data_IF_840436458679
#
_entry.id   IF_840436458679
#
_cell.length_a   1.000
_cell.length_b   1.000
_cell.length_c   1.000
_cell.angle_alpha   90.00
_cell.angle_beta   90.00
_cell.angle_gamma   90.00
#
_symmetry.space_group_name_H-M   'P 1'
#
loop_
_entity.id
_entity.type
_entity.pdbx_description
1 polymer ?
#
# COMPACT_ATOMS: atom_id res chain seq x y z
N UNK A 1 11.20 -14.32 -7.86
CA UNK A 1 10.70 -13.68 -8.72
C UNK A 1 8.69 -13.22 -8.74
N UNK A 2 7.97 -14.62 -9.39
CA UNK A 2 7.35 -14.20 -9.05
C UNK A 2 6.22 -13.30 -7.64
N UNK A 3 6.64 -13.15 -6.81
CA UNK A 3 6.42 -12.28 -5.35
C UNK A 3 6.34 -10.84 -6.03
N UNK A 4 7.96 -10.71 -6.08
CA UNK A 4 8.53 -9.38 -6.70
C UNK A 4 7.70 -8.66 -7.49
N UNK A 5 7.58 -9.30 -8.58
CA UNK A 5 6.79 -8.96 -9.70
C UNK A 5 5.36 -8.67 -9.61
N UNK A 6 4.70 -9.43 -8.64
CA UNK A 6 3.30 -9.57 -8.12
C UNK A 6 3.22 -8.00 -7.27
N UNK A 7 4.12 -7.60 -6.74
CA UNK A 7 4.58 -6.12 -5.69
C UNK A 7 4.35 -5.15 -6.54
N UNK A 8 5.31 -5.30 -7.69
CA UNK A 8 5.46 -3.88 -8.30
C UNK A 8 4.69 -3.91 -9.00
N UNK A 9 3.78 -4.87 -10.04
CA UNK A 9 2.34 -4.81 -10.48
C UNK A 9 1.50 -4.08 -10.39
N UNK A 10 0.95 -4.30 -8.50
CA UNK A 10 0.19 -4.15 -8.05
C UNK A 10 0.23 -2.50 -8.18
N UNK A 11 1.98 -1.97 -7.44
CA UNK A 11 2.00 -0.42 -7.78
C UNK A 11 1.94 -0.21 -8.78
N UNK A 12 1.74 -0.16 -10.14
CA UNK A 12 1.63 0.08 -11.41
C UNK A 12 0.05 0.04 -11.18
N UNK A 13 -0.60 -0.95 -11.14
CA UNK A 13 -1.89 -1.65 -10.99
C UNK A 13 -2.87 0.00 -10.74
N UNK A 14 -2.35 0.16 -9.01
CA UNK A 14 -3.39 1.06 -8.29
C UNK A 14 -2.78 2.15 -8.80
N UNK A 15 -1.71 2.62 -9.22
CA UNK A 15 -1.04 4.34 -9.58
C UNK A 15 -1.56 4.37 -11.15
N UNK A 16 -1.51 3.78 -11.77
CA UNK A 16 -2.31 3.69 -13.05
C UNK A 16 -4.21 4.05 -12.85
N UNK A 17 -4.68 3.48 -12.38
CA UNK A 17 -6.28 3.41 -11.73
C UNK A 17 -6.26 4.71 -11.00
N UNK A 18 -5.99 5.05 -10.15
CA UNK A 18 -5.47 6.31 -9.59
C UNK A 18 -5.35 7.80 -10.13
N UNK A 19 -4.93 7.50 -11.21
CA UNK A 19 -4.23 8.85 -12.13
C UNK A 19 -5.73 8.95 -13.28
N UNK A 20 -6.17 7.39 -13.27
CA UNK A 20 -6.59 7.91 -14.55
C UNK A 20 -8.31 8.32 -13.98
N UNK A 21 -8.57 7.74 -12.78
CA UNK A 21 -9.82 7.95 -11.97
C UNK A 21 -10.11 9.89 -11.65
N UNK A 22 -8.59 9.81 -11.27
CA UNK A 22 -8.32 11.27 -10.62
C UNK A 22 -8.57 12.74 -12.17
N UNK A 23 -8.16 11.84 -13.26
CA UNK A 23 -8.48 12.74 -14.41
C UNK A 23 -9.69 12.94 -15.33
N UNK A 24 -10.41 11.59 -14.82
CA UNK A 24 -11.11 11.77 -15.81
C UNK A 24 -12.46 12.17 -14.84
N UNK A 25 -12.56 11.92 -13.39
CA UNK A 25 -13.59 12.96 -12.53
C UNK A 25 -13.16 14.66 -12.26
N UNK A 26 -11.68 14.97 -12.91
CA UNK A 26 -11.33 16.36 -12.33
C UNK A 26 -11.56 16.33 -11.22
N UNK A 27 -10.48 15.42 -10.09
CA UNK A 27 -10.17 15.17 -8.78
C UNK A 27 -9.03 15.82 -8.67
N UNK A 28 -8.67 16.72 -7.50
CA UNK A 28 -7.32 16.82 -7.16
C UNK A 28 -6.55 15.02 -6.64
N UNK A 29 -5.42 15.17 -6.57
CA UNK A 29 -4.47 14.01 -6.50
C UNK A 29 -4.49 13.93 -4.83
N UNK A 30 -4.60 12.18 -4.38
CA UNK A 30 -4.69 12.39 -2.39
C UNK A 30 -3.57 12.36 -2.09
N UNK A 31 -2.45 13.01 -2.95
CA UNK A 31 -0.82 12.74 -2.30
C UNK A 31 -0.28 13.70 -3.05
N UNK A 32 1.01 13.80 -2.04
CA UNK A 32 2.12 14.53 -2.54
C UNK A 32 3.00 14.01 -3.44
N UNK A 33 3.89 14.27 -3.99
CA UNK A 33 5.10 13.16 -5.13
C UNK A 33 5.89 12.16 -3.84
N UNK A 34 6.28 13.47 -2.77
CA UNK A 34 6.86 12.61 -1.31
C UNK A 34 6.18 11.44 -0.60
N UNK A 35 4.50 11.61 -0.34
CA UNK A 35 4.09 10.40 0.10
C UNK A 35 4.04 9.75 -0.97
N UNK A 36 4.46 9.54 -2.29
CA UNK A 36 4.34 8.56 -2.88
C UNK A 36 5.51 7.35 -2.84
N UNK A 37 6.41 8.44 -2.47
CA UNK A 37 8.55 7.96 -2.63
C UNK A 37 7.81 7.08 -0.88
N UNK A 38 7.42 7.85 0.19
CA UNK A 38 7.75 7.42 1.38
C UNK A 38 6.80 6.28 1.34
N UNK A 39 5.65 5.84 0.92
CA UNK A 39 4.20 4.81 0.81
C UNK A 39 5.00 3.68 -0.16
N UNK A 40 5.81 4.19 -1.43
CA UNK A 40 6.53 2.91 -2.06
C UNK A 40 7.86 2.30 -1.34
N UNK A 41 8.58 3.24 -1.36
CA UNK A 41 9.61 2.51 -0.31
C UNK A 41 9.35 1.74 1.00
N UNK A 42 8.59 2.26 1.97
CA UNK A 42 8.01 0.74 2.85
C UNK A 42 7.50 0.02 1.92
N UNK A 43 6.45 0.04 1.65
CA UNK A 43 5.53 -0.85 0.93
C UNK A 43 6.29 -2.04 0.08
N UNK A 44 7.18 -1.23 -0.88
CA UNK A 44 7.44 -2.28 -1.82
C UNK A 44 8.97 -1.88 -2.35
N UNK A 45 10.01 -0.99 -2.34
CA UNK A 45 11.11 -0.53 -2.34
C UNK A 45 12.28 -1.70 -1.54
N UNK A 46 11.76 -1.58 -0.26
CA UNK A 46 12.72 -1.53 0.54
C UNK A 46 12.63 -3.47 0.85
N UNK A 47 11.20 -3.40 1.21
CA UNK A 47 11.01 -4.62 1.42
C UNK A 47 11.04 -6.21 0.11
N UNK A 48 10.61 -5.32 -1.59
CA UNK A 48 10.87 -6.44 -2.12
C UNK A 48 12.25 -6.12 -2.41
N UNK A 49 13.22 -5.62 -2.04
CA UNK A 49 14.56 -5.85 -2.04
C UNK A 49 15.29 -6.96 -1.18
N UNK A 50 14.77 -6.59 -0.12
CA UNK A 50 15.05 -7.97 0.85
C UNK A 50 14.63 -9.46 0.55
N UNK A 51 13.19 -9.18 0.02
CA UNK A 51 12.57 -10.64 -0.35
C UNK A 51 12.89 -10.92 -2.01
N UNK A 52 13.67 -10.01 -2.71
CA UNK A 52 14.32 -10.43 -3.85
C UNK A 52 15.84 -10.95 -3.80
N UNK A 53 16.13 -10.85 -2.68
CA UNK A 53 17.78 -11.78 -1.58
C UNK A 53 16.95 -13.53 -1.45
N UNK A 54 16.21 -13.47 -0.91
CA UNK A 54 15.85 -14.60 -0.17
C UNK A 54 16.10 -16.18 -1.56
N UNK A 55 16.69 -16.91 -0.92
CA UNK A 55 16.40 -18.09 -2.07
C UNK A 55 15.15 -18.43 -2.15
N UNK A 56 14.98 -19.02 -3.61
CA UNK A 56 13.97 -19.04 -3.86
C UNK A 56 13.62 -20.90 -4.97
N UNK A 57 13.15 -21.88 -4.20
CA UNK A 57 14.06 -22.94 -4.91
C UNK A 57 13.04 -23.46 -5.62
N UNK A 58 11.80 -22.56 -5.99
CA UNK A 58 10.45 -23.30 -6.67
C UNK A 58 10.98 -22.97 -8.09
N UNK A 59 10.54 -24.00 -8.81
CA UNK A 59 10.32 -24.30 -10.45
C UNK A 59 9.84 -23.16 -11.25
N UNK A 60 10.17 -22.65 -12.35
CA UNK A 60 9.23 -21.67 -13.34
C UNK A 60 8.44 -23.11 -13.92
N UNK A 61 6.71 -22.33 -13.80
CA UNK A 61 6.16 -22.62 -14.38
C UNK A 61 5.35 -21.26 -15.20
N UNK A 62 5.02 -22.24 -16.80
CA UNK A 62 4.22 -21.45 -17.75
C UNK A 62 2.76 -20.47 -17.23
N UNK A 63 2.65 -19.17 -17.95
CA UNK A 63 1.55 -18.65 -17.51
C UNK A 63 1.92 -17.60 -16.33
N UNK A 64 3.43 -17.45 -16.39
CA UNK A 64 3.91 -16.18 -15.03
C UNK A 64 3.09 -14.99 -15.35
N UNK A 65 2.75 -14.10 -16.59
CA UNK A 65 2.38 -12.95 -16.66
C UNK A 65 0.95 -12.74 -16.28
N UNK A 66 -0.11 -14.31 -16.77
CA UNK A 66 -1.25 -14.28 -16.57
C UNK A 66 -1.68 -14.19 -14.64
N UNK A 67 -0.52 -15.17 -14.24
CA UNK A 67 -1.22 -15.28 -12.24
C UNK A 67 -0.84 -14.20 -11.80
N UNK A 68 0.40 -12.88 -12.31
CA UNK A 68 0.58 -11.90 -11.63
C UNK A 68 -0.13 -10.86 -12.19
N UNK A 69 -1.16 -10.68 -13.19
CA UNK A 69 -1.91 -9.97 -13.63
C UNK A 69 -3.14 -10.22 -12.71
N UNK A 70 -3.20 -11.27 -12.81
CA UNK A 70 -5.06 -11.77 -12.57
C UNK A 70 -5.11 -11.61 -10.25
N UNK A 71 -3.71 -11.40 -10.25
CA UNK A 71 -3.68 -10.34 -8.55
C UNK A 71 -3.47 -9.29 -8.77
N UNK A 72 -2.28 -8.80 -9.65
CA UNK A 72 -1.57 -7.21 -9.53
C UNK A 72 -3.26 -6.18 -10.13
N UNK A 73 -3.80 -6.44 -10.74
CA UNK A 73 -4.88 -5.57 -11.18
C UNK A 73 -5.76 -5.59 -10.11
N UNK A 74 -6.57 -6.84 -10.01
CA UNK A 74 -7.65 -6.24 -8.89
C UNK A 74 -7.07 -5.46 -7.44
N UNK A 75 -5.91 -6.12 -7.11
CA UNK A 75 -5.50 -5.74 -5.94
C UNK A 75 -5.44 -4.66 -5.71
N UNK A 76 -4.42 -3.90 -6.92
CA UNK A 76 -4.27 -2.60 -7.32
C UNK A 76 -5.90 -1.48 -7.21
N UNK A 77 -6.28 -2.08 -8.35
CA UNK A 77 -7.98 -1.20 -8.28
C UNK A 77 -8.44 -1.32 -6.49
N UNK A 78 -8.80 -2.33 -5.78
CA UNK A 78 -8.76 -2.04 -4.53
C UNK A 78 -8.20 -1.32 -3.68
N UNK A 79 -6.80 -1.28 -3.66
CA UNK A 79 -6.08 0.34 -3.08
C UNK A 79 -6.33 1.07 -3.69
N UNK A 80 -6.32 1.37 -5.23
CA UNK A 80 -6.91 2.71 -5.64
C UNK A 80 -8.28 3.49 -5.37
N UNK A 81 -9.56 2.70 -5.40
CA UNK A 81 -10.67 2.90 -4.80
C UNK A 81 -10.60 3.20 -3.22
N UNK A 82 -9.98 2.54 -2.81
CA UNK A 82 -9.82 2.73 -1.04
C UNK A 82 -9.42 3.59 -0.99
N UNK A 83 -8.07 4.17 -1.17
CA UNK A 83 -7.22 5.73 -1.54
C UNK A 83 -8.02 6.67 -1.36
N UNK A 84 -8.57 7.00 -2.67
CA UNK A 84 -9.19 7.49 -3.33
C UNK A 84 -10.80 7.88 -2.74
N UNK A 85 -11.83 6.85 -2.29
CA UNK A 85 -12.67 6.92 -1.39
C UNK A 85 -12.05 7.34 -0.05
N UNK A 86 -11.13 7.57 0.41
CA UNK A 86 -10.38 7.90 2.18
C UNK A 86 -10.41 9.16 1.60
N UNK A 87 -9.75 9.68 0.77
CA UNK A 87 -9.52 10.98 0.39
C UNK A 87 -10.48 11.92 0.97
N UNK A 88 -11.44 11.39 -0.15
CA UNK A 88 -12.76 12.07 -0.88
C UNK A 88 -13.68 12.36 0.67
N UNK A 89 -13.78 11.47 1.19
CA UNK A 89 -14.78 11.17 2.96
C UNK A 89 -14.09 11.78 3.24
N UNK A 90 -12.78 12.07 3.80
CA UNK A 90 -12.20 13.03 4.77
C UNK A 90 -12.00 14.64 4.09
N UNK A 91 -11.97 14.89 2.94
CA UNK A 91 -12.55 16.28 2.42
C UNK A 91 -14.07 16.47 2.83
N UNK A 92 -14.71 15.27 2.56
CA UNK A 92 -16.48 15.59 3.09
C UNK A 92 -16.54 15.98 3.91
N UNK A 93 -16.17 15.36 5.32
CA UNK A 93 -16.59 16.02 6.29
C UNK A 93 -15.22 16.56 7.13
N UNK A 94 -14.89 17.37 6.46
CA UNK A 94 -13.84 19.37 6.65
C UNK A 94 -12.89 18.56 7.43
N UNK A 95 -12.48 17.46 6.87
CA UNK A 95 -11.15 17.18 7.53
C UNK A 95 -9.96 18.02 6.54
N UNK A 96 -9.14 18.82 7.37
CA UNK A 96 -7.89 19.14 6.62
C UNK A 96 -7.29 19.05 5.04
N UNK A 97 -6.63 19.29 4.25
CA UNK A 97 -6.49 18.62 2.58
C UNK A 97 -5.33 17.92 3.59
N UNK A 98 -4.18 18.57 4.27
CA UNK A 98 -2.81 17.85 4.74
C UNK A 98 -3.11 16.85 5.87
N UNK A 99 -4.15 16.68 6.61
CA UNK A 99 -4.46 15.44 7.34
C UNK A 99 -5.46 14.39 6.24
N UNK A 100 -5.99 14.72 5.23
CA UNK A 100 -6.57 14.15 4.39
C UNK A 100 -5.96 13.31 3.55
N UNK A 101 -4.79 14.12 3.01
CA UNK A 101 -3.34 13.58 2.34
C UNK A 101 -2.51 12.46 3.46
N UNK A 102 -2.14 12.93 4.15
CA UNK A 102 -1.77 11.96 5.37
C UNK A 102 -2.19 10.99 5.69
N UNK A 103 -3.89 10.92 5.94
CA UNK A 103 -4.49 9.73 5.98
C UNK A 103 -4.61 8.76 4.80
N UNK A 104 -4.30 9.48 3.65
CA UNK A 104 -4.58 8.39 2.38
C UNK A 104 -3.18 7.93 2.11
N UNK A 105 -2.15 8.14 2.63
CA UNK A 105 -1.15 7.75 2.68
C UNK A 105 -0.62 6.68 3.50
N UNK A 106 -1.10 6.83 4.81
CA UNK A 106 -1.33 5.80 5.79
C UNK A 106 -1.76 4.69 5.63
N UNK A 107 -2.84 4.98 4.42
CA UNK A 107 -3.73 3.62 3.98
C UNK A 107 -3.33 2.82 2.44
N UNK A 108 -2.90 4.02 1.97
CA UNK A 108 -2.05 3.33 1.17
C UNK A 108 -0.90 2.26 1.20
N UNK A 109 0.12 3.04 2.10
CA UNK A 109 0.97 2.40 3.36
C UNK A 109 0.53 0.68 3.95
N UNK A 110 -0.25 1.55 4.46
CA UNK A 110 -0.41 0.13 5.25
C UNK A 110 -1.34 -0.79 4.55
N UNK A 111 -2.45 -0.90 3.52
CA UNK A 111 -2.77 -1.71 2.61
C UNK A 111 -1.61 -2.35 1.79
N UNK A 112 -0.32 -1.81 1.18
CA UNK A 112 0.70 -2.24 0.66
C UNK A 112 1.35 -3.03 1.71
N UNK A 113 1.50 -2.95 3.11
CA UNK A 113 2.03 -3.89 3.64
C UNK A 113 1.10 -5.14 4.03
N UNK A 114 0.11 -5.14 3.78
CA UNK A 114 -0.78 -5.98 3.89
C UNK A 114 -0.32 -6.83 2.71
N UNK A 115 -0.69 -6.48 1.57
CA UNK A 115 -0.19 -6.87 -0.12
C UNK A 115 0.84 -7.83 0.31
N UNK A 116 1.95 -7.61 1.04
CA UNK A 116 3.29 -8.45 1.58
C UNK A 116 2.53 -9.40 1.94
N UNK A 117 2.13 -9.42 3.32
CA UNK A 117 1.89 -10.32 4.23
C UNK A 117 0.97 -11.08 3.70
N UNK A 118 0.33 -11.16 2.47
CA UNK A 118 -0.94 -11.74 1.81
C UNK A 118 0.91 -12.67 0.67
N UNK A 119 1.16 -12.36 0.13
CA UNK A 119 1.93 -12.59 -0.71
C UNK A 119 3.29 -13.41 0.40
N UNK A 120 3.63 -13.54 1.33
CA UNK A 120 4.22 -13.99 2.19
C UNK A 120 4.14 -14.79 3.14
N UNK A 121 2.83 -15.10 3.10
CA UNK A 121 2.18 -16.01 4.11
C UNK A 121 2.46 -17.24 3.88
N UNK A 122 2.52 -18.53 4.89
CA UNK A 122 3.02 -17.93 6.13
C UNK A 122 3.80 -17.20 6.52
N UNK A 123 4.28 -15.93 7.54
CA UNK A 123 5.23 -15.06 7.91
C UNK A 123 5.97 -16.06 9.01
N UNK A 124 7.42 -15.70 8.87
CA UNK A 124 8.26 -16.55 9.97
C UNK A 124 9.33 -16.11 9.88
N UNK A 125 10.11 -15.69 10.90
CA UNK A 125 11.93 -15.49 10.92
C UNK A 125 11.88 -13.81 9.82
N UNK A 126 12.75 -13.95 9.19
CA UNK A 126 12.92 -12.83 8.57
C UNK A 126 11.91 -11.91 7.73
N UNK A 127 10.41 -12.64 6.99
CA UNK A 127 9.45 -12.15 6.55
C UNK A 127 9.33 -11.56 7.51
N UNK A 128 8.70 -11.50 8.95
CA UNK A 128 7.92 -11.16 9.61
C UNK A 128 8.80 -9.91 10.36
N UNK A 129 10.26 -9.81 10.22
CA UNK A 129 10.91 -8.90 10.67
C UNK A 129 10.98 -8.02 9.63
N UNK A 130 11.26 -8.07 8.04
CA UNK A 130 10.78 -6.97 7.19
C UNK A 130 9.72 -6.39 7.51
N UNK A 131 8.45 -6.64 7.35
CA UNK A 131 7.23 -6.31 7.10
C UNK A 131 6.77 -5.19 9.04
N UNK A 132 7.56 -6.08 9.90
CA UNK A 132 7.35 -5.02 11.26
C UNK A 132 8.15 -3.79 11.02
N UNK A 133 9.58 -4.04 10.37
CA UNK A 133 10.47 -2.96 10.13
C UNK A 133 10.17 -2.34 9.20
N UNK A 134 9.01 -2.32 8.44
CA UNK A 134 8.73 -1.12 7.08
C UNK A 134 6.99 -0.82 8.52
N UNK A 135 6.55 -1.45 8.99
CA UNK A 135 5.48 -0.72 9.91
C UNK A 135 5.99 0.32 10.97
N UNK A 136 7.05 -0.29 11.72
CA UNK A 136 8.06 0.81 12.52
C UNK A 136 8.34 1.57 12.07
N UNK A 137 8.65 1.95 10.44
CA UNK A 137 9.25 2.49 10.09
C UNK A 137 8.09 4.22 9.73
N UNK A 138 7.36 3.47 9.54
CA UNK A 138 5.67 4.41 9.20
C UNK A 138 5.65 5.53 10.76
N UNK A 139 5.43 4.74 11.31
CA UNK A 139 5.62 5.31 13.05
C UNK A 139 6.41 5.96 13.22
N UNK A 140 7.99 5.65 12.92
CA UNK A 140 8.91 6.76 13.00
C UNK A 140 9.25 8.03 11.71
N UNK A 141 8.22 7.60 10.69
CA UNK A 141 8.13 8.79 9.80
C UNK A 141 6.93 10.20 10.67
N UNK A 142 6.05 9.32 11.39
CA UNK A 142 5.42 10.47 11.71
C UNK A 142 5.88 11.09 13.41
N UNK A 143 6.90 10.08 13.75
CA UNK A 143 6.86 10.54 15.13
C UNK A 143 8.49 11.77 15.40
N UNK A 144 9.31 11.42 14.26
CA UNK A 144 10.38 12.16 13.81
C UNK A 144 10.22 13.52 13.51
N UNK A 145 10.61 14.60 14.44
CA UNK A 145 9.98 15.79 13.36
C UNK A 145 10.65 16.44 11.67
N UNK A 146 12.06 15.96 11.70
CA UNK A 146 12.56 16.01 10.68
C UNK A 146 11.91 15.00 9.42
N UNK A 147 11.65 13.72 9.89
CA UNK A 147 11.11 13.21 8.94
C UNK A 147 9.51 13.49 8.30
N UNK A 148 9.08 13.99 9.45
CA UNK A 148 7.49 14.11 9.22
C UNK A 148 7.42 15.21 8.07
N UNK A 149 8.19 16.54 8.62
CA UNK A 149 8.51 17.83 7.27
C UNK A 149 8.60 17.60 6.07
N UNK A 150 10.00 16.60 6.38
CA UNK A 150 10.35 15.85 4.69
C UNK A 150 9.58 15.37 4.26
N UNK A 151 8.18 14.85 4.58
CA UNK A 151 7.68 14.15 3.85
C UNK A 151 6.10 14.77 3.96
N UNK A 152 6.14 15.59 4.45
CA UNK A 152 5.36 16.75 5.26
C UNK A 152 3.96 15.82 4.92
N UNK A 153 4.20 15.20 6.20
CA UNK A 153 2.85 14.47 7.12
C UNK A 153 2.29 15.26 8.12
N UNK A 154 1.37 14.94 8.40
CA UNK A 154 0.68 15.61 9.81
C UNK A 154 0.48 14.80 10.55
N UNK A 155 0.89 15.05 12.23
CA UNK A 155 0.38 14.16 13.14
C UNK A 155 -1.18 13.75 13.28
N UNK A 156 -1.86 12.42 12.73
CA UNK A 156 -2.96 12.17 12.66
C UNK A 156 -3.83 11.68 14.25
N UNK A 157 -4.88 12.75 14.07
CA UNK A 157 -5.61 12.18 15.53
C UNK A 157 -5.88 10.76 15.89
N UNK A 158 -6.16 10.34 17.02
CA UNK A 158 -6.41 9.08 17.41
C UNK A 158 -7.37 8.75 16.35
N UNK A 159 -8.59 9.24 16.31
CA UNK A 159 -9.56 8.84 15.64
C UNK A 159 -9.36 8.58 13.90
N UNK A 160 -8.80 9.17 13.54
CA UNK A 160 -7.59 9.45 12.32
C UNK A 160 -6.58 8.03 11.93
N UNK A 161 -6.11 7.69 12.89
CA UNK A 161 -4.77 7.24 12.73
C UNK A 161 -5.78 5.00 13.34
N UNK A 162 -6.73 5.51 13.59
CA UNK A 162 -8.19 3.90 13.93
C UNK A 162 -8.83 3.79 12.71
N UNK A 163 -9.24 4.87 11.90
CA UNK A 163 -9.88 5.45 10.70
C UNK A 163 -8.95 4.34 9.42
N UNK A 164 -7.27 4.42 9.51
CA UNK A 164 -6.27 4.24 8.67
C UNK A 164 -6.09 3.07 8.81
N UNK A 165 -6.16 2.24 9.63
CA UNK A 165 -5.52 1.11 10.14
C UNK A 165 -7.08 0.39 9.78
N UNK A 166 -8.14 0.37 10.29
CA UNK A 166 -9.54 0.07 9.91
C UNK A 166 -9.51 -0.07 8.55
N UNK A 167 -9.48 0.73 7.75
CA UNK A 167 -9.83 0.75 6.36
C UNK A 167 -8.52 -0.20 5.73
N UNK A 168 -7.89 0.11 5.69
CA UNK A 168 -6.77 -0.31 5.27
C UNK A 168 -6.79 -1.92 5.77
N UNK A 169 -7.24 -2.45 6.93
CA UNK A 169 -7.50 -3.45 7.50
C UNK A 169 -8.12 -4.39 6.38
N UNK A 170 -9.60 -3.73 5.93
CA UNK A 170 -10.80 -4.11 5.48
C UNK A 170 -10.07 -4.34 3.32
N UNK A 171 -9.30 -2.92 3.15
CA UNK A 171 -8.50 -3.44 1.89
C UNK A 171 -8.03 -4.57 1.96
N UNK A 172 -7.37 -5.13 2.97
CA UNK A 172 -6.60 -5.93 3.00
C UNK A 172 -7.00 -7.20 3.14
N UNK A 173 -8.06 -7.36 3.58
CA UNK A 173 -9.03 -8.84 4.05
C UNK A 173 -9.75 -8.89 2.33
N UNK A 174 -10.14 -7.70 2.17
CA UNK A 174 -10.77 -7.74 0.41
C UNK A 174 -9.77 -8.75 -0.76
N UNK A 175 -8.68 -8.08 -0.53
CA UNK A 175 -7.43 -8.68 -1.83
C UNK A 175 -7.29 -10.08 -0.74
N UNK A 176 -7.13 -10.21 0.55
CA UNK A 176 -7.05 -11.81 0.73
C UNK A 176 -8.27 -12.55 0.64
N UNK A 177 -9.36 -12.11 0.67
CA UNK A 177 -10.37 -13.21 0.01
C UNK A 177 -10.91 -13.07 -1.36
N UNK A 178 -10.22 -12.19 -2.23
CA UNK A 178 -10.25 -12.26 -3.74
C UNK A 178 -9.17 -13.18 -4.13
N UNK A 179 -8.01 -12.92 -3.66
CA UNK A 179 -6.91 -14.22 -4.10
C UNK A 179 -7.06 -15.81 -3.23
N UNK A 180 -8.17 -16.17 -2.10
CA UNK A 180 -8.91 -17.40 -1.73
C UNK A 180 -9.59 -17.73 -2.83
N UNK A 181 -10.19 -17.36 -3.56
CA UNK A 181 -10.79 -17.66 -4.44
C UNK A 181 -10.64 -18.10 -5.74
N UNK A 182 -9.57 -17.63 -6.32
CA UNK A 182 -8.54 -17.84 -7.41
C UNK A 182 -7.57 -18.87 -7.08
N UNK A 183 -7.42 -19.46 -6.23
CA UNK A 183 -6.96 -20.87 -6.04
C UNK A 183 -7.37 -21.76 -6.24
#
# INVERSE_FOLDING_TARGET
>A
AERVAKLFLTKSAWAMILALLVALLGLRYPFLPRHITLAGSLSIGIPGFFLALMPNPRLYRPGFVERTLRFAVPAGAIIAFTVLGTNLAAERIGIPTAHAQTLSTLVLTLAGLGVITILEWPLSGWRTAVVSAMAAGLVLALVIPFVREFFALVVPTPAEAAAALGIAALATAAIAAMTARVR
#
